data_IF_698823033978
#
_entry.id   IF_698823033978
#
_cell.length_a   1.000
_cell.length_b   1.000
_cell.length_c   1.000
_cell.angle_alpha   90.00
_cell.angle_beta   90.00
_cell.angle_gamma   90.00
#
_symmetry.space_group_name_H-M   'P 1'
#
loop_
_entity.id
_entity.type
_entity.pdbx_description
1 polymer ?
#
# COMPACT_ATOMS: atom_id res chain seq x y z
N UNK A 1 38.17 0.96 30.73
CA UNK A 1 39.65 1.25 29.30
C UNK A 1 38.62 1.78 28.10
N UNK A 2 38.51 2.91 27.47
CA UNK A 2 37.33 3.61 26.90
C UNK A 2 38.11 3.58 25.90
N UNK A 3 37.78 3.28 24.86
CA UNK A 3 38.52 2.72 23.26
C UNK A 3 37.37 4.52 22.96
N UNK A 4 38.06 5.42 22.38
CA UNK A 4 37.49 6.29 21.53
C UNK A 4 37.53 6.45 20.56
N UNK A 5 36.84 6.16 19.60
CA UNK A 5 36.86 5.74 17.85
C UNK A 5 36.91 7.44 17.14
N UNK A 6 37.80 7.88 16.98
CA UNK A 6 37.77 8.94 16.02
C UNK A 6 37.47 8.57 14.26
N UNK A 7 36.39 9.56 14.18
CA UNK A 7 35.85 9.63 13.07
C UNK A 7 36.96 10.58 11.82
N UNK A 8 37.03 10.27 10.87
CA UNK A 8 37.58 11.33 10.22
C UNK A 8 36.66 11.43 8.88
N UNK A 9 36.17 12.88 8.60
CA UNK A 9 35.44 12.80 7.24
C UNK A 9 36.58 13.27 6.31
N UNK A 10 35.96 12.67 4.93
CA UNK A 10 36.69 13.16 3.96
C UNK A 10 36.32 14.23 3.32
N UNK A 11 37.20 15.34 3.03
CA UNK A 11 37.06 16.63 2.12
C UNK A 11 36.59 16.22 1.15
N UNK A 12 35.50 17.67 0.84
CA UNK A 12 34.51 17.51 -0.40
C UNK A 12 35.28 18.36 -2.05
N UNK A 13 35.58 17.36 -2.69
CA UNK A 13 35.70 17.90 -3.87
C UNK A 13 34.85 18.30 -4.76
N UNK A 14 34.43 19.68 -4.84
CA UNK A 14 33.14 20.26 -5.96
C UNK A 14 33.61 20.51 -6.99
N UNK A 15 33.47 19.54 -8.08
CA UNK A 15 34.25 19.76 -9.31
C UNK A 15 32.54 20.33 -10.39
N UNK A 16 33.10 22.22 -10.44
CA UNK A 16 32.00 22.73 -11.37
C UNK A 16 32.48 22.26 -12.84
N UNK A 17 31.10 21.65 -13.08
CA UNK A 17 31.30 21.10 -14.43
C UNK A 17 30.29 22.50 -15.58
N UNK A 18 30.79 23.25 -16.58
CA UNK A 18 30.26 24.02 -16.97
C UNK A 18 29.72 23.93 -18.11
N UNK A 19 28.64 23.76 -18.14
CA UNK A 19 27.69 23.43 -20.06
C UNK A 19 27.40 24.71 -20.76
N UNK A 20 28.57 24.00 -22.18
CA UNK A 20 29.05 24.60 -23.05
C UNK A 20 27.21 24.79 -24.04
N UNK A 21 26.84 25.63 -23.97
CA UNK A 21 25.90 26.42 -24.98
C UNK A 21 26.07 26.50 -26.32
N UNK A 22 25.78 25.39 -27.87
CA UNK A 22 25.97 25.44 -28.74
C UNK A 22 24.69 25.99 -29.89
N UNK A 23 25.20 27.12 -30.55
CA UNK A 23 24.05 27.88 -31.26
C UNK A 23 23.42 27.32 -32.21
N UNK A 24 22.06 27.25 -31.97
CA UNK A 24 21.36 27.07 -33.86
C UNK A 24 21.33 27.71 -34.53
N UNK A 25 21.46 26.74 -35.83
CA UNK A 25 21.54 27.90 -37.41
C UNK A 25 19.54 28.01 -37.78
N UNK A 26 19.75 29.26 -38.26
CA UNK A 26 18.57 29.64 -38.84
C UNK A 26 18.48 29.43 -40.14
N UNK A 27 17.29 28.57 -40.73
CA UNK A 27 17.57 28.24 -42.66
C UNK A 27 16.27 27.80 -42.87
N UNK A 28 15.56 29.82 -42.98
CA UNK A 28 14.37 29.78 -44.22
C UNK A 28 14.61 28.91 -44.97
N UNK A 29 13.73 28.30 -45.64
CA UNK A 29 13.66 27.86 -46.87
C UNK A 29 12.13 28.09 -47.48
N UNK A 30 11.78 29.40 -48.23
CA UNK A 30 10.37 29.82 -49.16
C UNK A 30 10.61 28.48 -50.23
N UNK A 31 9.28 28.11 -50.49
CA UNK A 31 8.79 27.26 -51.23
C UNK A 31 7.88 28.13 -52.34
N UNK A 32 7.46 27.77 -53.57
CA UNK A 32 7.16 28.43 -54.60
C UNK A 32 5.21 28.25 -54.43
N UNK A 33 4.49 28.99 -54.37
CA UNK A 33 3.18 28.31 -54.88
C UNK A 33 3.08 27.89 -56.39
N UNK A 34 2.41 27.22 -57.15
CA UNK A 34 1.51 26.60 -58.00
C UNK A 34 0.70 25.34 -57.76
N UNK A 35 -0.67 25.84 -57.98
CA UNK A 35 -1.47 24.80 -58.90
C UNK A 35 -2.44 23.88 -57.86
N UNK A 36 -3.66 24.59 -57.51
CA UNK A 36 -5.07 23.75 -57.93
C UNK A 36 -4.86 22.50 -58.68
N UNK A 37 -5.14 21.09 -58.20
CA UNK A 37 -6.19 20.42 -58.79
C UNK A 37 -7.30 19.96 -57.55
N UNK A 38 -8.83 20.22 -58.14
CA UNK A 38 -9.87 20.38 -57.06
C UNK A 38 -10.48 18.49 -57.84
N UNK A 39 -10.01 18.11 -56.83
CA UNK A 39 -10.47 16.06 -57.06
C UNK A 39 -11.15 15.99 -55.71
N UNK A 40 -12.62 16.05 -55.58
CA UNK A 40 -13.36 15.82 -54.10
C UNK A 40 -13.19 13.88 -55.03
N UNK A 41 -12.99 13.30 -53.89
CA UNK A 41 -13.21 11.77 -53.38
C UNK A 41 -13.44 12.21 -52.15
N UNK A 42 -14.99 11.75 -52.43
CA UNK A 42 -15.80 11.67 -50.73
C UNK A 42 -15.48 10.10 -50.58
N UNK A 43 -14.41 10.06 -49.81
CA UNK A 43 -14.23 8.98 -49.05
C UNK A 43 -14.76 8.81 -47.36
N UNK A 44 -15.90 8.28 -47.09
CA UNK A 44 -16.28 8.13 -46.35
C UNK A 44 -15.12 7.75 -44.63
N UNK A 45 -14.89 8.47 -43.96
CA UNK A 45 -14.17 7.98 -42.84
C UNK A 45 -15.26 7.71 -41.76
N UNK A 46 -14.93 5.97 -41.61
CA UNK A 46 -15.79 5.79 -40.66
C UNK A 46 -14.71 5.95 -39.68
N UNK A 47 -15.06 6.73 -38.64
CA UNK A 47 -14.13 6.99 -37.18
C UNK A 47 -14.62 5.65 -36.64
N UNK A 48 -13.82 4.71 -36.67
CA UNK A 48 -13.97 3.76 -35.12
C UNK A 48 -13.90 4.42 -34.13
N UNK A 49 -14.90 5.03 -33.29
CA UNK A 49 -14.70 5.35 -32.32
C UNK A 49 -13.88 4.00 -31.39
N UNK A 50 -12.78 4.13 -30.45
CA UNK A 50 -12.12 2.83 -29.74
C UNK A 50 -12.93 3.82 -28.74
N UNK A 51 -13.80 3.07 -27.76
CA UNK A 51 -14.57 3.12 -26.40
C UNK A 51 -13.32 2.83 -25.87
N UNK A 52 -12.21 3.53 -25.72
CA UNK A 52 -11.16 3.15 -24.22
C UNK A 52 -12.24 2.97 -22.83
N UNK A 53 -12.40 1.83 -23.00
CA UNK A 53 -12.94 0.58 -21.75
C UNK A 53 -12.00 0.98 -20.31
N UNK A 54 -12.45 2.33 -19.76
CA UNK A 54 -11.16 3.03 -18.81
C UNK A 54 -11.25 1.56 -17.56
N UNK A 55 -10.02 1.21 -17.48
CA UNK A 55 -9.86 0.51 -16.43
C UNK A 55 -10.49 0.81 -15.34
N UNK A 56 -11.54 0.15 -14.48
CA UNK A 56 -11.75 -0.30 -13.03
C UNK A 56 -10.52 0.11 -12.03
N UNK A 57 -10.86 1.46 -11.54
CA UNK A 57 -9.78 1.41 -10.57
C UNK A 57 -9.72 0.01 -9.56
N UNK A 58 -8.44 0.48 -8.83
CA UNK A 58 -8.45 -1.08 -8.36
C UNK A 58 -8.93 -0.58 -6.40
N UNK A 59 -9.53 -1.13 -6.02
CA UNK A 59 -10.62 -1.02 -4.63
C UNK A 59 -9.99 -1.94 -3.64
N UNK A 60 -10.07 -1.69 -2.51
CA UNK A 60 -10.43 -2.30 -0.96
C UNK A 60 -11.43 -1.67 -0.22
N UNK A 61 -12.33 -2.19 0.41
CA UNK A 61 -13.20 -2.34 1.59
C UNK A 61 -13.45 -3.36 2.50
N UNK A 62 -14.73 -3.30 3.29
CA UNK A 62 -14.70 -3.99 4.16
C UNK A 62 -16.09 -3.97 4.35
N UNK A 63 -16.75 -4.80 4.02
CA UNK A 63 -18.52 -4.87 3.94
C UNK A 63 -19.39 -4.53 5.49
N UNK A 64 -18.12 -5.08 6.43
CA UNK A 64 -18.23 -5.11 8.27
C UNK A 64 -17.95 -3.59 8.66
N UNK A 65 -17.43 -2.79 8.05
CA UNK A 65 -16.94 -1.18 8.41
C UNK A 65 -17.86 -0.34 7.08
N UNK A 66 -19.15 -0.95 6.73
CA UNK A 66 -20.00 -0.23 5.87
C UNK A 66 -20.36 1.31 6.08
N UNK A 67 -20.45 1.36 7.50
CA UNK A 67 -20.38 2.67 8.45
C UNK A 67 -19.58 3.67 8.23
N UNK A 68 -18.34 3.12 7.91
CA UNK A 68 -17.28 4.28 8.24
C UNK A 68 -16.03 3.95 9.63
N UNK A 69 -17.39 3.26 10.70
CA UNK A 69 -16.86 3.01 12.01
C UNK A 69 -17.04 1.62 12.66
N UNK A 70 -16.08 1.12 13.38
CA UNK A 70 -15.86 0.34 14.03
C UNK A 70 -17.27 -0.19 15.04
N UNK A 71 -17.65 -1.47 15.16
CA UNK A 71 -18.53 -1.80 16.27
C UNK A 71 -17.83 -3.02 17.21
N UNK A 72 -18.33 -2.87 18.13
CA UNK A 72 -17.99 -3.43 19.29
C UNK A 72 -16.83 -4.93 19.41
N UNK A 73 -17.93 -5.79 18.17
CA UNK A 73 -17.08 -7.00 17.45
C UNK A 73 -15.77 -6.66 17.48
N UNK A 74 -15.76 -5.86 16.59
CA UNK A 74 -14.13 -5.56 16.09
C UNK A 74 -13.14 -5.07 16.62
N UNK A 75 -13.53 -4.25 17.99
CA UNK A 75 -13.00 -4.05 19.03
C UNK A 75 -12.24 -4.76 19.76
N UNK A 76 -11.13 -4.08 19.95
CA UNK A 76 -9.91 -4.90 21.40
C UNK A 76 -10.52 -6.03 22.34
N UNK A 77 -10.14 -6.82 23.23
CA UNK A 77 -10.68 -7.60 24.36
C UNK A 77 -9.62 -7.43 25.58
N UNK A 78 -8.83 -6.15 25.26
CA UNK A 78 -8.01 -6.12 26.17
C UNK A 78 -7.63 -4.26 26.64
N UNK A 79 -6.91 -4.05 27.58
CA UNK A 79 -6.57 -2.90 28.19
C UNK A 79 -8.02 -1.54 28.16
N UNK A 80 -8.38 -2.56 29.11
CA UNK A 80 -10.09 -1.37 29.54
C UNK A 80 -10.97 -1.40 28.23
N UNK A 81 -10.97 -2.11 27.08
CA UNK A 81 -11.60 -2.49 26.19
C UNK A 81 -12.22 -3.72 26.37
N UNK A 82 -13.69 -3.86 25.86
CA UNK A 82 -14.41 -5.37 25.77
C UNK A 82 -15.22 -5.82 24.50
N UNK A 83 -14.52 -5.45 23.56
CA UNK A 83 -14.66 -6.00 22.23
C UNK A 83 -14.61 -7.54 22.11
N UNK A 84 -15.16 -8.15 20.95
CA UNK A 84 -14.85 -9.19 20.45
C UNK A 84 -13.19 -9.28 19.65
N UNK A 85 -12.98 -8.51 19.53
CA UNK A 85 -11.49 -8.78 18.98
C UNK A 85 -11.39 -9.82 17.38
N UNK A 86 -12.56 -9.48 16.67
CA UNK A 86 -12.80 -10.57 15.51
C UNK A 86 -12.21 -9.35 14.63
N UNK A 87 -10.91 -10.06 13.41
CA UNK A 87 -11.02 -9.34 12.51
C UNK A 87 -12.05 -8.81 11.37
N UNK A 88 -12.22 -7.81 10.54
CA UNK A 88 -13.30 -7.41 9.79
C UNK A 88 -12.92 -8.39 8.46
N UNK A 89 -13.89 -8.82 7.94
CA UNK A 89 -13.71 -9.08 6.41
C UNK A 89 -13.08 -8.03 5.39
N UNK A 90 -12.45 -8.58 4.41
CA UNK A 90 -11.61 -7.29 3.58
C UNK A 90 -12.06 -7.92 2.15
N UNK A 91 -12.52 -6.63 1.66
CA UNK A 91 -12.99 -7.24 -0.17
C UNK A 91 -12.46 -6.56 -1.04
N UNK A 92 -12.04 -6.77 -2.20
CA UNK A 92 -10.80 -5.43 -2.76
C UNK A 92 -11.32 -6.38 -4.38
N UNK A 93 -11.65 -5.58 -5.30
CA UNK A 93 -11.50 -5.64 -6.94
C UNK A 93 -10.55 -5.27 -7.86
N UNK A 94 -10.73 -5.56 -9.39
CA UNK A 94 -9.74 -4.49 -10.41
C UNK A 94 -8.52 -4.64 -9.88
N UNK A 95 -7.90 -5.61 -9.46
CA UNK A 95 -6.59 -5.58 -8.83
C UNK A 95 -5.69 -5.34 -10.54
N UNK A 96 -4.44 -4.66 -10.26
CA UNK A 96 -3.80 -4.36 -11.50
C UNK A 96 -3.22 -5.28 -12.02
N UNK A 97 -2.87 -5.50 -13.94
CA UNK A 97 -2.36 -6.43 -14.53
C UNK A 97 -0.75 -7.04 -14.05
N UNK A 98 -0.79 -8.06 -13.87
CA UNK A 98 0.64 -8.41 -13.20
C UNK A 98 0.63 -8.80 -11.79
N UNK A 99 -0.24 -8.83 -11.35
CA UNK A 99 -0.60 -8.98 -9.75
C UNK A 99 -0.32 -10.12 -9.45
N UNK A 100 0.83 -10.75 -8.67
CA UNK A 100 0.86 -12.32 -8.41
C UNK A 100 0.46 -12.37 -6.77
N UNK A 101 1.01 -11.38 -5.82
CA UNK A 101 0.28 -11.49 -4.67
C UNK A 101 0.26 -9.70 -4.02
N UNK A 102 -0.93 -9.99 -3.05
CA UNK A 102 -1.16 -8.98 -2.02
C UNK A 102 -0.67 -8.59 -0.65
N UNK A 103 -0.58 -7.71 -0.23
CA UNK A 103 -0.17 -7.42 1.31
C UNK A 103 -1.10 -6.51 1.74
N UNK A 104 -1.61 -6.43 3.11
CA UNK A 104 -2.62 -5.99 4.14
C UNK A 104 -2.02 -5.35 4.62
N UNK A 105 -1.70 -3.85 4.85
CA UNK A 105 -1.33 -3.30 6.60
C UNK A 105 -2.60 -2.51 7.32
N UNK A 106 -3.01 -2.92 8.22
CA UNK A 106 -3.94 -1.50 8.86
C UNK A 106 -3.27 -0.96 10.38
N UNK A 107 -3.71 0.63 10.30
CA UNK A 107 -2.95 1.25 10.90
C UNK A 107 -3.80 2.09 11.29
N UNK A 108 -3.45 2.47 12.93
CA UNK A 108 -3.80 3.72 13.66
C UNK A 108 -2.97 4.77 13.57
N UNK A 109 -3.27 5.83 12.79
CA UNK A 109 -2.34 7.53 12.38
C UNK A 109 -2.42 8.34 13.04
N UNK A 110 -3.36 8.27 14.62
CA UNK A 110 -4.06 8.85 15.52
C UNK A 110 -3.49 8.55 16.69
N UNK A 111 -2.77 7.43 16.85
CA UNK A 111 -1.95 6.95 18.20
C UNK A 111 -0.87 7.74 18.69
N UNK A 112 -0.39 7.91 19.71
CA UNK A 112 0.09 8.40 20.23
C UNK A 112 1.70 7.47 20.66
N UNK A 113 2.11 7.17 19.65
CA UNK A 113 3.18 6.08 19.46
C UNK A 113 4.19 7.01 18.68
N UNK A 114 4.36 7.36 18.47
CA UNK A 114 5.62 8.63 18.42
C UNK A 114 5.72 8.38 16.37
N UNK A 115 4.91 7.06 15.54
CA UNK A 115 4.77 6.69 13.99
C UNK A 115 3.91 6.03 13.71
N UNK A 116 2.97 6.05 14.41
CA UNK A 116 1.86 5.47 14.15
C UNK A 116 1.59 3.83 14.70
N UNK A 117 0.55 3.14 15.22
CA UNK A 117 0.59 1.76 15.71
C UNK A 117 0.03 0.87 14.74
N UNK A 118 0.60 -0.14 14.61
CA UNK A 118 0.19 -1.38 13.32
C UNK A 118 -0.55 -2.06 14.19
N UNK A 119 -1.74 -2.55 13.36
CA UNK A 119 -3.11 -3.33 14.40
C UNK A 119 -3.17 -4.38 13.34
N UNK A 120 -2.71 -5.11 12.52
CA UNK A 120 -3.03 -5.50 11.47
C UNK A 120 -2.27 -6.14 10.24
N UNK A 121 -1.65 -6.82 9.90
CA UNK A 121 -0.63 -7.17 8.82
C UNK A 121 -0.76 -8.62 8.22
N UNK A 122 -0.97 -8.74 7.01
CA UNK A 122 -1.18 -10.05 6.12
C UNK A 122 -0.22 -9.34 4.81
N UNK A 123 0.91 -10.31 4.39
CA UNK A 123 1.39 -11.01 3.40
C UNK A 123 1.11 -12.09 2.62
N UNK A 124 1.99 -11.88 1.32
CA UNK A 124 2.03 -13.12 0.64
C UNK A 124 0.88 -13.30 0.60
N UNK A 125 -0.47 -12.85 0.32
CA UNK A 125 -2.21 -12.63 -0.01
C UNK A 125 -1.94 -13.50 -1.48
N UNK A 126 -2.46 -14.97 -1.94
CA UNK A 126 -2.08 -14.74 -3.41
C UNK A 126 -3.24 -14.22 -4.50
N UNK A 127 -3.02 -13.57 -5.63
CA UNK A 127 -3.56 -12.63 -6.33
C UNK A 127 -5.23 -13.53 -6.71
N UNK A 128 -5.00 -15.16 -6.59
CA UNK A 128 -6.26 -15.79 -6.72
C UNK A 128 -8.01 -15.26 -5.69
N UNK A 129 -7.13 -14.64 -4.46
CA UNK A 129 -7.97 -14.65 -3.17
C UNK A 129 -8.66 -13.42 -3.83
N UNK A 130 -9.73 -13.65 -3.50
CA UNK A 130 -11.07 -12.27 -3.84
C UNK A 130 -11.74 -11.93 -2.14
N UNK A 131 -10.22 -12.11 -1.32
CA UNK A 131 -10.97 -11.04 0.27
C UNK A 131 -10.39 -12.26 1.07
N UNK A 132 -10.27 -11.35 1.90
CA UNK A 132 -10.42 -12.05 3.95
C UNK A 132 -12.05 -12.47 4.36
N UNK A 133 -12.25 -13.23 4.91
CA UNK A 133 -12.95 -13.55 5.99
C UNK A 133 -13.03 -12.55 6.86
N UNK A 134 -14.13 -12.90 7.52
CA UNK A 134 -13.81 -12.36 8.99
C UNK A 134 -13.55 -13.17 9.78
N UNK A 135 -12.43 -12.61 10.85
CA UNK A 135 -12.16 -13.54 11.54
C UNK A 135 -10.99 -14.39 11.10
N UNK A 136 -10.38 -13.78 9.82
CA UNK A 136 -9.06 -14.29 9.12
C UNK A 136 -8.08 -14.03 9.86
N UNK A 137 -7.74 -12.93 10.61
CA UNK A 137 -6.52 -12.31 11.21
C UNK A 137 -6.62 -13.06 12.65
N UNK A 138 -7.43 -13.85 13.10
CA UNK A 138 -7.79 -14.35 14.51
C UNK A 138 -6.54 -14.95 14.82
N UNK A 139 -5.55 -15.43 15.72
CA UNK A 139 -4.70 -17.05 16.22
C UNK A 139 -5.31 -17.96 15.81
N UNK A 140 -6.61 -18.26 14.99
CA UNK A 140 -6.64 -19.30 14.50
C UNK A 140 -7.33 -19.50 12.89
N UNK A 141 -6.17 -18.26 12.76
CA UNK A 141 -6.45 -17.71 11.36
C UNK A 141 -7.06 -18.90 9.87
N UNK A 142 -7.73 -18.16 8.99
CA UNK A 142 -8.08 -19.10 7.82
C UNK A 142 -7.88 -18.39 6.82
N UNK A 143 -6.16 -17.33 6.64
CA UNK A 143 -5.95 -17.23 5.57
C UNK A 143 -5.92 -18.07 4.85
N UNK A 144 -5.83 -17.46 3.37
CA UNK A 144 -5.66 -18.23 1.73
C UNK A 144 -3.98 -18.46 1.74
N UNK A 145 -3.97 -19.37 2.08
CA UNK A 145 -2.31 -20.29 1.63
C UNK A 145 -1.35 -19.85 0.17
N UNK A 146 -0.41 -18.88 0.02
CA UNK A 146 0.74 -18.87 1.43
C UNK A 146 0.35 -17.77 2.13
N UNK A 147 -0.35 -16.86 2.49
CA UNK A 147 -0.69 -15.80 3.29
C UNK A 147 -0.53 -16.32 4.57
N UNK A 148 0.33 -14.94 5.38
CA UNK A 148 0.26 -14.97 6.72
C UNK A 148 0.19 -13.99 7.65
N UNK A 149 -0.41 -13.71 8.62
CA UNK A 149 0.12 -12.78 9.49
C UNK A 149 1.74 -12.28 9.76
N UNK A 150 1.73 -10.80 9.45
CA UNK A 150 3.09 -10.28 10.14
C UNK A 150 3.11 -10.09 11.26
N UNK A 151 4.31 -9.54 11.81
CA UNK A 151 4.53 -8.75 13.14
C UNK A 151 3.53 -7.52 12.66
N UNK A 152 2.83 -7.12 14.35
CA UNK A 152 1.99 -6.14 14.80
C UNK A 152 2.68 -5.47 16.07
N UNK A 153 2.26 -3.91 16.30
CA UNK A 153 2.68 -3.74 17.55
C UNK A 153 2.16 -4.17 18.84
N UNK A 154 1.34 -4.95 18.64
CA UNK A 154 0.77 -5.88 19.81
C UNK A 154 1.91 -6.77 20.25
N UNK A 155 2.97 -6.79 19.27
CA UNK A 155 3.59 -8.14 19.71
C UNK A 155 3.13 -9.37 20.61
N UNK A 156 4.12 -9.59 21.61
CA UNK A 156 3.60 -10.94 22.22
C UNK A 156 3.21 -10.44 23.83
N UNK A 157 2.16 -9.12 23.66
CA UNK A 157 1.42 -8.82 24.83
C UNK A 157 0.44 -9.72 25.31
N UNK A 158 0.39 -10.72 24.59
CA UNK A 158 -1.00 -11.99 24.91
C UNK A 158 -2.41 -11.07 24.54
N UNK A 159 -2.64 -9.36 24.15
CA UNK A 159 -3.38 -8.68 24.46
C UNK A 159 -4.52 -9.59 22.81
N UNK A 160 -3.67 -9.96 21.97
CA UNK A 160 -4.48 -10.49 20.34
C UNK A 160 -4.17 -11.91 20.42
N UNK A 161 -4.00 -12.91 21.21
CA UNK A 161 -4.09 -14.06 21.17
C UNK A 161 -2.95 -14.89 20.67
N UNK A 162 -1.97 -14.00 19.92
CA UNK A 162 -0.65 -14.30 19.28
C UNK A 162 0.34 -13.01 18.48
N UNK A 163 1.55 -13.48 18.29
CA UNK A 163 2.23 -12.30 17.97
C UNK A 163 1.46 -12.49 16.24
N UNK A 164 1.37 -11.43 15.75
CA UNK A 164 0.99 -11.09 14.48
C UNK A 164 -0.60 -11.13 13.86
N UNK A 165 -1.30 -11.56 15.29
CA UNK A 165 -2.47 -11.87 15.21
C UNK A 165 -3.54 -10.07 15.66
N UNK A 166 -4.77 -10.34 14.42
CA UNK A 166 -5.18 -8.77 14.43
C UNK A 166 -5.56 -8.26 15.95
N UNK A 167 -4.70 -7.05 16.48
CA UNK A 167 -5.90 -6.37 17.03
C UNK A 167 -6.80 -5.01 16.74
N UNK A 168 -8.11 -5.27 17.52
CA UNK A 168 -9.22 -3.99 17.03
C UNK A 168 -8.68 -2.84 18.03
N UNK A 169 -9.22 -1.49 17.25
CA UNK A 169 -9.25 -0.15 17.71
C UNK A 169 -8.98 -0.62 19.79
N UNK A 170 -8.57 0.03 20.28
CA UNK A 170 -8.43 0.73 21.33
C UNK A 170 -8.17 1.89 21.88
N UNK A 171 -8.17 3.03 21.98
CA UNK A 171 -7.64 4.33 21.61
C UNK A 171 -7.48 4.51 23.41
N UNK A 172 -6.65 5.46 23.55
CA UNK A 172 -6.61 5.57 25.24
C UNK A 172 -8.69 6.37 25.21
N UNK A 173 -8.90 6.39 26.59
CA UNK A 173 -10.34 6.68 27.05
C UNK A 173 -9.85 8.79 27.02
N UNK A 174 -10.77 8.89 26.66
CA UNK A 174 -10.85 10.71 26.39
C UNK A 174 -10.44 11.18 25.00
N UNK A 175 -9.75 10.15 24.35
CA UNK A 175 -8.98 10.49 23.12
C UNK A 175 -10.52 10.94 22.11
N UNK A 176 -9.71 11.97 21.26
CA UNK A 176 -10.59 11.91 19.94
C UNK A 176 -10.81 10.67 18.98
N UNK A 177 -11.67 10.03 18.06
CA UNK A 177 -11.93 9.39 17.78
C UNK A 177 -10.29 8.65 16.78
N UNK A 178 -9.98 7.89 16.64
CA UNK A 178 -8.53 7.11 15.82
C UNK A 178 -8.91 7.36 14.27
N UNK A 179 -8.07 7.03 13.66
CA UNK A 179 -8.34 6.70 12.23
C UNK A 179 -7.52 5.64 11.83
N UNK A 180 -8.28 4.70 11.41
CA UNK A 180 -7.14 3.14 10.92
C UNK A 180 -7.46 3.02 9.95
N UNK A 181 -6.28 3.04 9.26
CA UNK A 181 -6.28 3.17 7.42
C UNK A 181 -6.00 1.58 7.80
N UNK A 182 -6.77 0.92 6.62
CA UNK A 182 -6.60 -0.02 5.52
C UNK A 182 -5.83 0.19 4.39
N UNK A 183 -4.60 -0.46 4.23
CA UNK A 183 -4.16 -0.09 2.95
C UNK A 183 -3.81 -1.28 2.37
N UNK A 184 -4.61 -1.80 1.01
CA UNK A 184 -4.10 -3.12 0.33
C UNK A 184 -3.00 -2.71 -0.60
N UNK A 185 -1.90 -3.49 -0.73
CA UNK A 185 -0.67 -3.24 -1.62
C UNK A 185 -0.60 -4.63 -2.78
N UNK A 186 -1.01 -3.94 -3.88
CA UNK A 186 -0.74 -4.89 -5.12
C UNK A 186 0.69 -5.33 -5.99
N UNK A 187 1.18 -6.75 -5.69
CA UNK A 187 2.60 -6.73 -5.80
C UNK A 187 3.00 -7.21 -7.09
N UNK A 188 3.81 -7.26 -7.79
CA UNK A 188 4.00 -8.21 -9.08
C UNK A 188 5.39 -9.60 -8.52
N UNK A 189 5.68 -9.77 -7.53
CA UNK A 189 5.93 -10.65 -6.41
C UNK A 189 5.20 -11.79 -5.62
N UNK A 190 5.60 -13.39 -5.93
CA UNK A 190 4.69 -14.35 -5.20
C UNK A 190 5.23 -14.16 -3.49
N UNK A 191 6.29 -13.61 -3.37
CA UNK A 191 7.01 -13.76 -1.88
C UNK A 191 7.33 -12.62 -1.63
N UNK A 192 6.73 -11.67 -1.01
CA UNK A 192 7.34 -10.34 -0.11
C UNK A 192 8.97 -11.06 0.32
N UNK A 193 9.07 -11.94 1.42
CA UNK A 193 10.79 -12.18 1.67
C UNK A 193 11.49 -12.53 1.00
N UNK A 194 10.95 -13.29 0.25
CA UNK A 194 12.50 -13.55 -1.15
C UNK A 194 12.48 -12.63 -1.76
N UNK A 195 11.61 -11.67 -2.37
CA UNK A 195 11.81 -10.50 -3.13
C UNK A 195 12.88 -9.75 -2.07
N UNK A 196 12.34 -9.08 -0.78
CA UNK A 196 12.98 -8.25 -0.21
C UNK A 196 14.41 -8.65 0.71
N UNK A 197 14.39 -9.72 1.06
CA UNK A 197 15.67 -10.02 1.96
C UNK A 197 14.77 -10.18 3.22
N UNK A 198 14.03 -9.32 3.56
CA UNK A 198 12.95 -9.32 4.98
C UNK A 198 12.80 -10.63 5.72
N UNK A 199 12.54 -11.05 6.75
CA UNK A 199 12.20 -12.49 7.46
C UNK A 199 10.43 -11.83 7.73
N UNK A 200 9.54 -12.70 7.99
CA UNK A 200 8.41 -12.78 8.57
C UNK A 200 8.49 -11.91 9.79
N UNK A 201 9.04 -11.84 10.46
CA UNK A 201 9.60 -11.43 11.71
C UNK A 201 9.96 -10.22 11.71
N UNK A 202 10.09 -9.27 10.77
CA UNK A 202 10.47 -8.00 10.59
C UNK A 202 9.00 -7.19 11.18
N UNK A 203 9.57 -6.20 11.67
CA UNK A 203 9.01 -4.94 11.97
C UNK A 203 7.40 -4.83 11.22
N UNK A 204 6.20 -4.46 11.19
CA UNK A 204 5.54 -3.86 10.31
C UNK A 204 6.12 -2.36 9.89
N UNK A 205 6.77 -1.42 10.47
CA UNK A 205 7.42 -0.81 10.04
C UNK A 205 8.35 -0.52 8.41
N UNK A 206 9.20 -1.70 9.09
CA UNK A 206 10.78 -2.37 8.03
C UNK A 206 9.83 -2.55 6.96
N UNK A 207 8.58 -3.80 6.67
CA UNK A 207 7.85 -4.04 5.83
C UNK A 207 6.63 -3.10 5.34
N UNK A 208 6.42 -1.91 5.99
CA UNK A 208 6.14 -0.67 5.63
C UNK A 208 7.02 0.25 4.55
N UNK A 209 7.99 0.10 4.81
CA UNK A 209 9.54 0.90 3.83
C UNK A 209 9.10 -0.27 2.81
N UNK A 210 9.54 -1.29 2.79
CA UNK A 210 10.10 -2.09 1.79
C UNK A 210 8.75 -2.38 1.09
N UNK A 211 7.28 -2.31 1.31
CA UNK A 211 6.14 -2.38 0.55
C UNK A 211 6.15 -0.73 -0.39
N UNK A 212 6.68 -0.09 0.24
CA UNK A 212 6.60 1.61 -0.16
C UNK A 212 7.16 2.03 -1.09
N UNK A 213 8.64 1.69 -1.01
CA UNK A 213 9.70 1.69 -1.92
C UNK A 213 10.60 0.77 -2.22
N UNK A 214 10.92 -0.34 -1.11
CA UNK A 214 12.28 -1.09 -1.49
C UNK A 214 11.56 -2.13 -2.61
N UNK A 215 10.55 -2.31 -2.44
CA UNK A 215 10.39 -3.12 -4.00
C UNK A 215 10.21 -2.55 -5.09
N UNK A 216 10.13 -0.97 -5.47
CA UNK A 216 10.25 -0.36 -6.55
C UNK A 216 9.08 -0.20 -7.50
N UNK A 217 9.45 -0.78 -8.74
CA UNK A 217 8.57 -1.18 -9.59
C UNK A 217 7.50 -2.61 -9.72
N UNK A 218 8.05 -3.61 -8.32
CA UNK A 218 7.19 -4.50 -7.98
C UNK A 218 5.98 -4.20 -7.30
N UNK A 219 6.03 -2.53 -6.84
CA UNK A 219 4.48 -2.35 -6.25
C UNK A 219 3.65 -1.78 -7.62
N UNK A 220 2.72 -2.70 -7.84
CA UNK A 220 1.84 -2.11 -8.78
C UNK A 220 0.48 -1.35 -8.93
N UNK A 221 0.27 -1.18 -7.59
CA UNK A 221 -0.21 0.13 -6.63
C UNK A 221 -0.91 -0.50 -5.52
N UNK A 222 -2.11 0.67 -5.15
CA UNK A 222 -2.32 0.30 -3.55
C UNK A 222 -3.94 1.24 -3.78
N UNK A 223 -4.33 0.68 -2.70
CA UNK A 223 -6.20 0.78 -2.71
C UNK A 223 -6.14 0.89 -0.73
N UNK A 224 -6.74 1.96 -0.52
CA UNK A 224 -7.38 1.86 0.80
C UNK A 224 -8.11 2.39 1.22
N UNK A 225 -9.05 2.46 2.15
CA UNK A 225 -10.58 2.99 3.09
C UNK A 225 -9.40 3.27 4.82
N UNK A 226 -10.50 3.79 5.33
CA UNK A 226 -10.25 3.89 6.75
C UNK A 226 -11.71 4.06 7.53
N UNK A 227 -11.24 3.65 8.75
CA UNK A 227 -12.86 3.22 9.55
C UNK A 227 -12.38 4.09 10.85
N UNK A 228 -13.07 4.92 11.80
CA UNK A 228 -12.73 5.28 12.59
C UNK A 228 -13.53 4.72 14.04
N UNK A 229 -12.60 4.76 15.20
CA UNK A 229 -13.16 4.57 16.54
C UNK A 229 -12.59 5.07 17.48
N UNK A 230 -13.64 5.66 18.46
CA UNK A 230 -13.25 6.20 19.95
C UNK A 230 -14.28 5.84 20.91
N UNK A 231 -14.08 6.29 22.44
CA UNK A 231 -14.35 5.42 23.72
C UNK A 231 -14.52 6.50 24.64
#
# INVERSE_FOLDING_TARGET
>A
MILKATFNAPADEQETSAVKQDPTPSLAKRLPASALVLAALLTGAFSTTHAYAGSSAFTVSSPDLASGTFDKKFTLNAFGCTGSNVSPSIKWSNLPAGTKSLALQVQDRDAPAGNSFWHWTVYNIPASATGLPQGAGNASNTLPVPAFNGANDFLDTGATGGNGSYGGPCPPAGDKPHHYVFTLYALAVDNVEAASGIPQTGTSGLHSFILNKGLGDKLLGTASFTASYGR
#
